data_IF_379630940257
#
_entry.id   IF_379630940257
#
_cell.length_a   1.000
_cell.length_b   1.000
_cell.length_c   1.000
_cell.angle_alpha   90.00
_cell.angle_beta   90.00
_cell.angle_gamma   90.00
#
_symmetry.space_group_name_H-M   'P 1'
#
loop_
_entity.id
_entity.type
_entity.pdbx_description
1 polymer ?
#
# COMPACT_ATOMS: atom_id res chain seq x y z
N UNK A 1 2.52 -17.57 22.86
CA UNK A 1 3.29 -17.12 21.81
C UNK A 1 4.71 -16.48 22.90
N UNK A 2 5.85 -16.88 22.42
CA UNK A 2 7.30 -16.13 23.52
C UNK A 2 7.96 -16.01 22.05
N UNK A 3 9.02 -15.15 21.82
CA UNK A 3 10.05 -14.68 20.98
C UNK A 3 10.66 -13.79 21.25
N UNK A 4 11.66 -14.05 20.77
CA UNK A 4 12.86 -12.68 20.71
C UNK A 4 13.13 -12.25 19.35
N UNK A 5 12.78 -10.86 19.09
CA UNK A 5 13.57 -10.18 17.84
C UNK A 5 14.30 -8.99 17.91
N UNK A 6 14.79 -8.68 16.70
CA UNK A 6 15.95 -7.80 16.57
C UNK A 6 15.08 -6.31 16.89
N UNK A 7 15.48 -5.24 17.68
CA UNK A 7 14.70 -4.46 17.61
C UNK A 7 14.80 -3.36 16.29
N UNK A 8 15.60 -3.02 15.21
CA UNK A 8 15.92 -2.24 14.31
C UNK A 8 14.53 -3.26 13.07
N UNK A 9 14.61 -4.42 12.76
CA UNK A 9 14.39 -5.14 11.55
C UNK A 9 12.81 -5.03 12.34
N UNK A 10 12.26 -5.07 13.58
CA UNK A 10 10.78 -5.42 14.05
C UNK A 10 10.53 -4.18 14.40
N UNK A 11 11.31 -2.89 14.73
CA UNK A 11 10.44 -1.46 14.35
C UNK A 11 10.02 -0.86 12.87
N UNK A 12 10.94 -1.39 11.50
CA UNK A 12 10.62 -0.96 10.46
C UNK A 12 9.00 -1.71 10.24
N UNK A 13 9.05 -3.45 10.66
CA UNK A 13 8.18 -3.47 10.17
C UNK A 13 7.01 -3.29 10.63
N UNK A 14 6.80 -3.19 11.99
CA UNK A 14 5.65 -2.23 12.55
C UNK A 14 5.39 -1.06 11.67
N UNK A 15 6.45 -0.23 11.30
CA UNK A 15 6.19 1.36 10.74
C UNK A 15 5.76 0.52 9.28
N UNK A 16 5.98 0.03 8.46
CA UNK A 16 5.34 -0.95 7.52
C UNK A 16 3.62 -1.73 7.74
N UNK A 17 3.17 -2.43 8.60
CA UNK A 17 2.24 -2.47 8.65
C UNK A 17 0.93 -1.53 9.05
N UNK A 18 1.72 -0.37 9.95
CA UNK A 18 1.09 0.19 10.73
C UNK A 18 0.45 1.76 9.56
N UNK A 19 0.46 1.44 7.93
CA UNK A 19 0.08 2.15 7.13
C UNK A 19 -1.60 1.48 6.80
N UNK A 20 -1.62 0.36 7.26
CA UNK A 20 -2.84 0.13 6.95
C UNK A 20 -3.67 0.50 8.37
N UNK A 21 -3.53 0.98 9.17
CA UNK A 21 -4.42 1.31 10.09
C UNK A 21 -4.86 2.91 10.08
N UNK A 22 -6.38 3.02 10.27
CA UNK A 22 -6.93 4.24 10.51
C UNK A 22 -7.52 4.38 11.62
N UNK A 23 -6.96 5.62 11.74
CA UNK A 23 -7.22 6.28 13.03
C UNK A 23 -8.77 6.47 14.21
N UNK A 24 -10.13 6.43 12.57
CA UNK A 24 -11.28 6.18 12.31
C UNK A 24 -11.82 4.63 11.95
N UNK A 25 -11.09 3.83 12.75
CA UNK A 25 -11.87 2.80 12.60
C UNK A 25 -13.53 2.41 13.23
N UNK A 26 -14.00 1.99 12.79
CA UNK A 26 -15.12 2.13 13.36
C UNK A 26 -15.20 -0.01 14.37
N UNK A 27 -14.59 -0.89 13.83
CA UNK A 27 -13.93 -1.89 14.38
C UNK A 27 -13.02 -1.86 15.27
N UNK A 28 -13.07 -1.91 16.48
CA UNK A 28 -11.79 -1.84 17.38
C UNK A 28 -10.56 -2.67 17.26
N UNK A 29 -11.19 -3.64 16.96
CA UNK A 29 -10.02 -4.61 16.86
C UNK A 29 -8.86 -4.48 15.64
N UNK A 30 -9.17 -3.65 14.81
CA UNK A 30 -8.86 -2.99 13.46
C UNK A 30 -7.83 -1.75 13.56
N UNK A 31 -8.11 -1.10 14.99
CA UNK A 31 -6.65 -0.49 15.81
C UNK A 31 -5.90 -1.14 16.20
N UNK A 32 -5.56 -2.59 16.05
CA UNK A 32 -4.57 -3.17 16.35
C UNK A 32 -3.94 -3.99 15.57
N UNK A 33 -2.44 -4.56 15.40
CA UNK A 33 -1.69 -5.62 15.20
C UNK A 33 -1.76 -6.52 15.30
N UNK A 34 -2.37 -7.60 14.76
CA UNK A 34 -1.73 -9.05 14.55
C UNK A 34 -0.66 -9.46 14.42
N UNK A 35 -0.56 -10.26 15.70
CA UNK A 35 0.93 -10.91 15.60
C UNK A 35 0.77 -12.48 16.13
N UNK A 36 1.31 -12.83 14.78
CA UNK A 36 1.76 -14.57 14.46
C UNK A 36 3.30 -14.83 14.98
N UNK A 37 3.02 -15.78 15.62
CA UNK A 37 4.80 -16.61 16.07
C UNK A 37 4.49 -17.93 15.58
N UNK A 38 5.26 -18.38 14.61
CA UNK A 38 5.43 -19.87 14.18
C UNK A 38 7.20 -20.53 13.65
N UNK A 39 7.35 -21.54 13.58
CA UNK A 39 8.51 -22.09 13.28
C UNK A 39 9.14 -21.32 12.33
N UNK A 40 8.68 -20.74 11.20
CA UNK A 40 8.93 -20.03 9.90
C UNK A 40 9.47 -18.30 10.88
N UNK A 41 8.79 -17.98 11.35
CA UNK A 41 9.48 -16.29 11.45
C UNK A 41 8.08 -15.98 12.85
N UNK A 42 8.34 -14.57 12.27
CA UNK A 42 7.23 -13.12 13.17
C UNK A 42 6.00 -13.05 12.07
N UNK A 43 4.95 -13.53 11.38
CA UNK A 43 3.93 -12.35 11.04
C UNK A 43 3.17 -11.38 11.45
N UNK A 44 3.32 -9.83 10.53
CA UNK A 44 1.92 -8.91 11.29
C UNK A 44 1.27 -8.59 9.93
N UNK A 45 0.40 -8.41 10.82
CA UNK A 45 -1.25 -8.05 9.78
C UNK A 45 -1.96 -6.81 10.43
N UNK A 46 -2.08 -5.97 9.56
CA UNK A 46 -2.92 -4.49 10.05
C UNK A 46 -3.92 -4.55 8.67
N UNK A 47 -4.79 -3.82 9.04
CA UNK A 47 -6.04 -3.62 8.14
C UNK A 47 -7.02 -2.25 8.34
N UNK A 48 -7.63 -1.55 7.48
CA UNK A 48 -9.07 -0.79 7.73
C UNK A 48 -9.94 -1.34 7.30
N UNK A 49 -10.10 -2.49 6.67
CA UNK A 49 -11.44 -3.04 6.27
C UNK A 49 -11.15 -2.87 4.68
N UNK A 50 -10.76 -2.35 3.92
CA UNK A 50 -10.37 -2.10 2.83
C UNK A 50 -9.13 -2.80 2.12
N UNK A 51 -7.98 -2.30 3.44
CA UNK A 51 -7.11 -2.96 2.73
C UNK A 51 -6.13 -3.55 3.82
N UNK A 52 -5.47 -5.16 3.65
CA UNK A 52 -4.58 -5.67 4.84
C UNK A 52 -3.25 -5.34 4.09
N UNK A 53 -2.37 -5.30 4.93
CA UNK A 53 -1.12 -5.45 4.97
C UNK A 53 -0.42 -6.08 5.59
N UNK A 54 0.63 -7.71 5.13
CA UNK A 54 1.02 -8.59 6.00
C UNK A 54 2.36 -8.41 5.92
N UNK A 55 3.15 -8.72 6.65
CA UNK A 55 4.83 -8.50 6.69
C UNK A 55 5.19 -9.46 7.21
N UNK A 56 6.04 -10.20 6.62
CA UNK A 56 6.81 -11.11 6.94
C UNK A 56 8.19 -11.02 7.69
N UNK A 57 9.01 -11.48 8.97
CA UNK A 57 9.87 -11.61 9.45
C UNK A 57 10.34 -12.75 9.73
N UNK A 58 11.30 -13.45 8.92
CA UNK A 58 11.94 -14.90 9.13
C UNK A 58 12.87 -14.30 10.26
N UNK A 59 13.38 -16.24 10.43
CA UNK A 59 14.06 -16.30 11.68
C UNK A 59 15.74 -16.01 11.76
N UNK A 60 15.99 -15.81 10.13
CA UNK A 60 17.05 -15.12 9.62
C UNK A 60 17.60 -14.25 8.11
N UNK A 61 18.14 -13.90 8.56
CA UNK A 61 18.30 -12.85 6.87
C UNK A 61 19.86 -12.49 7.11
N UNK A 62 20.22 -13.33 5.70
CA UNK A 62 22.08 -13.37 5.07
C UNK A 62 22.53 -13.67 6.66
N UNK A 63 22.07 -14.88 7.04
CA UNK A 63 22.93 -15.85 7.69
C UNK A 63 22.97 -14.74 9.29
N UNK A 64 22.57 -13.77 9.42
CA UNK A 64 22.31 -12.97 10.62
C UNK A 64 21.04 -13.06 11.21
N UNK A 65 20.76 -14.06 12.32
CA UNK A 65 19.63 -14.13 13.27
C UNK A 65 18.80 -13.16 13.82
N UNK A 66 17.55 -13.03 12.99
CA UNK A 66 16.52 -11.37 13.81
C UNK A 66 15.57 -11.82 14.26
N UNK A 67 15.20 -13.56 14.70
CA UNK A 67 14.15 -14.01 15.22
C UNK A 67 14.41 -15.17 15.53
N UNK A 68 14.20 -15.39 17.13
CA UNK A 68 14.05 -16.90 17.95
C UNK A 68 12.93 -16.91 18.47
N UNK A 69 12.05 -17.84 17.81
CA UNK A 69 10.75 -18.46 18.33
C UNK A 69 11.04 -19.66 19.50
N UNK A 70 10.60 -19.42 20.72
CA UNK A 70 10.87 -20.27 21.80
C UNK A 70 9.16 -20.63 22.18
N UNK A 71 7.94 -19.99 21.98
CA UNK A 71 6.46 -20.84 21.71
C UNK A 71 5.84 -20.26 20.61
N UNK A 72 5.10 -21.15 19.89
CA UNK A 72 4.14 -20.36 18.93
C UNK A 72 3.19 -19.81 19.79
N UNK A 73 2.69 -19.24 18.50
CA UNK A 73 1.19 -18.62 19.08
C UNK A 73 0.86 -17.07 18.47
N UNK A 74 -0.27 -16.42 18.76
CA UNK A 74 -0.99 -15.15 17.75
C UNK A 74 -1.37 -14.42 19.29
N UNK A 75 -1.32 -13.20 18.68
CA UNK A 75 -2.25 -12.18 19.80
C UNK A 75 -2.65 -11.10 18.86
N UNK A 76 -3.23 -10.42 19.29
CA UNK A 76 -3.95 -8.51 18.44
C UNK A 76 -3.24 -7.38 19.80
N UNK A 77 -2.39 -7.06 18.92
CA UNK A 77 -1.69 -5.82 20.10
C UNK A 77 -2.75 -4.54 19.75
N UNK A 78 -3.29 -3.31 20.83
CA UNK A 78 -3.55 -1.84 20.07
C UNK A 78 -1.79 -1.26 19.82
N UNK A 79 -2.06 -0.95 18.44
CA UNK A 79 -1.03 -0.45 17.56
C UNK A 79 -0.37 0.82 18.05
N UNK A 80 -1.24 1.66 18.26
CA UNK A 80 -0.40 3.19 18.75
C UNK A 80 0.36 3.03 20.18
N UNK A 81 -0.11 2.66 20.92
CA UNK A 81 0.82 2.11 22.21
C UNK A 81 1.75 0.98 22.11
N UNK A 82 1.77 -0.07 21.23
CA UNK A 82 2.52 -1.60 20.94
C UNK A 82 3.99 -0.47 20.18
N UNK A 83 3.22 0.23 19.18
CA UNK A 83 4.51 1.05 18.46
C UNK A 83 5.49 1.97 18.83
N UNK A 84 5.06 2.96 19.80
CA UNK A 84 5.42 3.78 20.43
C UNK A 84 6.53 3.01 21.84
N UNK A 85 5.82 2.04 22.41
CA UNK A 85 6.87 1.26 23.23
C UNK A 85 7.88 0.69 22.70
N UNK A 86 7.68 -0.23 21.42
CA UNK A 86 8.91 -0.50 20.84
C UNK A 86 9.57 0.42 20.61
N UNK A 87 9.40 1.47 19.74
CA UNK A 87 10.10 2.32 18.90
C UNK A 87 11.28 3.19 20.41
N UNK A 88 10.89 2.61 21.34
CA UNK A 88 11.49 3.25 22.75
C UNK A 88 12.36 2.01 23.32
N UNK A 89 12.44 0.79 23.30
CA UNK A 89 13.23 0.01 23.56
C UNK A 89 14.86 0.17 23.07
N UNK A 90 15.84 -0.16 24.35
CA UNK A 90 17.50 0.15 24.08
C UNK A 90 17.94 -1.09 22.85
N UNK A 91 17.11 -1.87 22.96
CA UNK A 91 17.78 -3.33 22.44
C UNK A 91 16.90 -4.67 21.85
N UNK A 92 17.27 -5.65 21.48
CA UNK A 92 16.25 -6.66 20.76
C UNK A 92 15.21 -7.08 22.19
N UNK A 93 14.20 -7.80 21.44
CA UNK A 93 13.02 -7.28 22.39
C UNK A 93 12.36 -9.09 22.48
N UNK A 94 12.46 -9.05 23.85
CA UNK A 94 11.72 -10.47 24.17
C UNK A 94 10.02 -10.08 24.31
N UNK A 95 9.10 -10.36 23.14
CA UNK A 95 7.86 -10.45 23.99
C UNK A 95 7.24 -12.02 24.36
N UNK A 96 6.41 -11.91 25.07
CA UNK A 96 5.72 -12.51 26.02
C UNK A 96 4.42 -12.67 25.58
N UNK A 97 3.24 -13.50 25.78
CA UNK A 97 1.93 -13.43 25.82
C UNK A 97 1.39 -14.42 26.86
N UNK A 98 0.66 -13.99 27.64
CA UNK A 98 0.21 -14.63 28.60
C UNK A 98 -1.55 -14.69 28.83
N UNK A 99 -1.91 -15.95 28.21
CA UNK A 99 -2.81 -16.09 28.28
C UNK A 99 -4.20 -15.48 27.01
N UNK A 100 -3.19 -15.13 26.03
CA UNK A 100 -4.07 -14.20 24.45
C UNK A 100 -4.42 -13.25 25.26
N UNK A 101 -4.38 -12.39 26.35
CA UNK A 101 -4.54 -10.94 26.66
C UNK A 101 -3.92 -10.32 27.49
N UNK A 102 -2.60 -10.44 27.97
CA UNK A 102 -2.13 -9.94 28.22
C UNK A 102 -0.52 -9.68 27.50
N UNK A 103 0.72 -9.25 27.10
CA UNK A 103 1.55 -9.18 26.09
C UNK A 103 2.46 -8.16 27.31
N UNK A 104 3.65 -9.12 27.87
CA UNK A 104 4.85 -8.83 28.30
C UNK A 104 5.68 -8.45 27.33
N UNK A 105 6.67 -7.13 27.50
CA UNK A 105 7.56 -6.17 26.10
C UNK A 105 8.45 -6.15 27.43
N UNK A 106 9.48 -6.98 27.19
CA UNK A 106 11.18 -6.94 27.73
C UNK A 106 12.13 -6.39 26.80
N UNK A 107 12.93 -5.80 27.19
CA UNK A 107 14.41 -5.30 26.43
C UNK A 107 15.31 -4.79 27.82
N UNK A 108 16.18 -5.35 28.08
CA UNK A 108 17.42 -4.99 28.95
C UNK A 108 16.76 -5.12 30.00
N UNK A 109 16.75 -4.17 30.98
CA UNK A 109 15.56 -4.13 32.22
C UNK A 109 14.31 -3.70 32.60
N UNK A 110 14.02 -3.15 31.20
CA UNK A 110 12.50 -2.33 30.90
C UNK A 110 11.87 -3.79 30.82
N UNK A 111 10.48 -3.58 31.55
CA UNK A 111 9.47 -4.44 31.32
C UNK A 111 8.14 -3.92 31.40
N UNK A 112 7.37 -3.61 30.22
CA UNK A 112 6.06 -3.66 30.07
C UNK A 112 4.93 -4.63 29.78
N UNK A 113 4.14 -3.83 30.65
CA UNK A 113 2.46 -4.93 30.24
C UNK A 113 1.79 -4.68 29.56
N UNK A 114 1.23 -4.87 28.42
CA UNK A 114 0.08 -4.20 27.48
C UNK A 114 -0.78 -5.53 27.26
N UNK A 115 -2.70 -5.07 27.27
CA UNK A 115 -3.56 -5.98 27.36
C UNK A 115 -3.83 -6.03 25.49
N UNK A 116 -3.78 -7.28 25.29
CA UNK A 116 -4.30 -7.67 23.81
C UNK A 116 -5.41 -8.46 23.88
N UNK A 117 -6.03 -8.41 22.40
CA UNK A 117 -7.35 -9.29 22.28
C UNK A 117 -6.69 -10.35 21.82
N UNK A 118 -8.05 -11.38 21.46
CA UNK A 118 -7.43 -12.82 21.12
C UNK A 118 -7.67 -12.44 19.18
N UNK A 119 -6.47 -13.62 18.63
CA UNK A 119 -6.28 -13.37 17.45
C UNK A 119 -7.23 -14.03 16.53
N UNK A 120 -8.02 -14.39 17.46
CA UNK A 120 -9.48 -15.47 16.55
C UNK A 120 -10.78 -14.39 16.15
N UNK A 121 -10.42 -13.00 16.68
CA UNK A 121 -11.51 -11.96 16.35
C UNK A 121 -11.35 -11.32 15.15
N UNK A 122 -9.70 -11.15 15.01
CA UNK A 122 -9.05 -10.30 14.03
C UNK A 122 -9.47 -11.15 12.48
N UNK A 123 -9.90 -10.69 11.56
CA UNK A 123 -10.57 -10.61 10.03
C UNK A 123 -9.24 -11.22 9.72
N UNK A 124 -10.00 -12.89 8.89
CA UNK A 124 -8.76 -13.69 8.03
C UNK A 124 -8.46 -12.55 7.08
N UNK A 125 -7.22 -12.89 6.27
CA UNK A 125 -6.96 -12.13 4.67
C UNK A 125 -7.67 -12.86 3.79
N UNK A 126 -7.51 -12.32 2.82
CA UNK A 126 -8.25 -13.02 1.35
C UNK A 126 -7.49 -14.05 1.06
N UNK A 127 -8.38 -15.61 0.58
CA UNK A 127 -7.62 -16.13 -0.31
C UNK A 127 -6.31 -15.68 -1.43
N UNK A 128 -5.41 -16.21 -1.63
CA UNK A 128 -4.72 -16.10 -2.71
C UNK A 128 -4.53 -17.64 -3.83
N UNK A 129 -5.43 -17.21 -4.86
CA UNK A 129 -5.02 -18.11 -6.07
C UNK A 129 -4.02 -17.88 -6.79
N UNK A 130 -2.67 -18.83 -6.23
CA UNK A 130 -1.10 -18.58 -6.87
C UNK A 130 -1.04 -19.03 -8.20
N UNK A 131 -2.50 -19.76 -9.15
CA UNK A 131 -2.35 -19.79 -10.63
C UNK A 131 -2.68 -18.35 -11.29
N UNK A 132 -2.66 -17.63 -10.94
CA UNK A 132 -3.09 -16.65 -11.53
C UNK A 132 -1.76 -15.33 -11.50
N UNK A 133 -0.82 -15.95 -11.19
CA UNK A 133 0.06 -14.74 -11.18
C UNK A 133 0.63 -13.97 -12.29
N UNK A 134 0.88 -12.30 -12.20
CA UNK A 134 1.78 -11.35 -12.91
C UNK A 134 2.67 -10.69 -12.42
N UNK A 135 3.64 -10.80 -13.27
CA UNK A 135 5.10 -10.27 -12.29
C UNK A 135 5.68 -9.07 -13.34
N UNK A 136 5.59 -8.20 -12.24
CA UNK A 136 6.00 -6.78 -13.10
C UNK A 136 6.96 -6.18 -12.16
N UNK A 137 8.45 -5.52 -13.00
CA UNK A 137 9.40 -4.92 -12.44
C UNK A 137 8.84 -3.78 -11.05
N UNK A 138 9.25 -3.88 -10.10
CA UNK A 138 8.84 -2.75 -8.85
C UNK A 138 9.19 -1.30 -9.57
N UNK A 139 9.98 -1.28 -10.23
CA UNK A 139 10.18 0.37 -10.84
C UNK A 139 8.96 1.06 -11.59
N UNK A 140 9.16 0.24 -12.44
CA UNK A 140 8.35 0.20 -13.71
C UNK A 140 6.68 -0.01 -12.86
N UNK A 141 6.74 -0.30 -11.85
CA UNK A 141 5.30 -0.27 -11.17
C UNK A 141 5.33 1.27 -10.53
N UNK A 142 6.37 1.57 -10.04
CA UNK A 142 6.16 2.61 -9.04
C UNK A 142 6.28 3.98 -9.74
N UNK A 143 6.52 4.00 -10.95
CA UNK A 143 6.51 4.66 -12.09
C UNK A 143 5.39 5.10 -12.64
N UNK A 144 4.20 3.81 -12.70
CA UNK A 144 3.14 3.88 -13.35
C UNK A 144 2.18 4.37 -12.34
N UNK A 145 2.24 4.42 -11.12
CA UNK A 145 1.11 4.48 -10.41
C UNK A 145 1.58 5.93 -9.76
N UNK A 146 2.97 6.55 -9.70
CA UNK A 146 3.07 7.76 -9.41
C UNK A 146 2.68 8.84 -10.57
N UNK A 147 2.62 8.16 -12.03
CA UNK A 147 2.03 8.83 -13.29
C UNK A 147 0.44 8.31 -13.51
N UNK A 148 -0.24 7.96 -12.52
CA UNK A 148 -1.83 7.58 -13.24
C UNK A 148 -2.52 8.14 -11.68
N UNK A 149 -2.14 7.34 -10.70
CA UNK A 149 -2.71 6.99 -9.10
C UNK A 149 -3.07 8.68 -8.70
N UNK A 150 -2.67 10.24 -9.36
CA UNK A 150 -3.16 11.11 -8.68
C UNK A 150 -4.40 11.57 -9.40
N UNK A 151 -4.73 11.31 -10.80
CA UNK A 151 -5.78 11.77 -11.43
C UNK A 151 -7.14 11.09 -11.48
N UNK A 152 -7.29 10.13 -10.39
CA UNK A 152 -8.23 9.76 -9.71
C UNK A 152 -9.64 10.77 -8.96
N UNK A 153 -10.44 10.52 -8.91
CA UNK A 153 -11.79 11.42 -8.25
C UNK A 153 -11.37 11.17 -6.86
N UNK A 154 -11.24 12.71 -6.02
CA UNK A 154 -11.50 12.37 -4.58
C UNK A 154 -12.64 12.34 -3.93
N UNK A 155 -13.59 12.49 -5.27
CA UNK A 155 -15.26 12.56 -4.48
C UNK A 155 -15.91 10.84 -4.77
N UNK A 156 -16.86 10.41 -3.95
CA UNK A 156 -17.41 9.87 -3.88
C UNK A 156 -18.97 9.69 -4.98
N UNK A 157 -19.23 10.81 -4.96
CA UNK A 157 -20.35 10.77 -5.88
C UNK A 157 -20.12 9.56 -7.07
N UNK A 158 -18.99 9.20 -7.69
CA UNK A 158 -19.12 8.43 -9.15
C UNK A 158 -17.98 7.44 -8.52
N UNK A 159 -18.03 6.60 -7.54
CA UNK A 159 -16.92 5.45 -6.71
C UNK A 159 -15.82 4.76 -7.86
N UNK A 160 -16.41 4.35 -9.48
CA UNK A 160 -15.73 3.84 -10.00
C UNK A 160 -14.29 4.41 -10.41
N UNK A 161 -14.58 6.58 -10.44
CA UNK A 161 -13.53 6.91 -10.59
C UNK A 161 -12.66 7.39 -9.16
N UNK A 162 -12.45 6.45 -7.77
CA UNK A 162 -12.31 7.21 -7.01
C UNK A 162 -10.80 6.06 -7.31
N UNK A 163 -10.89 5.13 -8.56
CA UNK A 163 -9.31 4.02 -8.42
C UNK A 163 -9.13 4.55 -9.95
N UNK A 164 -7.51 3.91 -9.89
CA UNK A 164 -6.95 3.47 -11.21
C UNK A 164 -7.69 2.15 -12.22
N UNK A 165 -8.14 2.45 -13.06
CA UNK A 165 -8.58 1.30 -13.76
C UNK A 165 -7.07 0.69 -14.49
N UNK A 166 -6.91 -0.45 -14.09
CA UNK A 166 -5.80 -1.12 -14.04
C UNK A 166 -6.19 -2.45 -14.75
N UNK A 167 -5.69 -2.31 -15.97
CA UNK A 167 -5.94 -3.32 -17.13
C UNK A 167 -4.41 -4.19 -17.71
N UNK A 168 -4.62 -5.43 -17.21
CA UNK A 168 -3.77 -6.41 -18.57
C UNK A 168 -4.26 -7.37 -19.10
N UNK A 169 -3.33 -7.20 -21.17
CA UNK A 169 -4.00 -7.78 -22.08
C UNK A 169 -2.97 -7.27 -22.90
N UNK A 170 -2.87 -8.46 -23.91
CA UNK A 170 -2.13 -9.14 -24.92
C UNK A 170 -0.55 -8.34 -24.16
N UNK A 171 0.51 -8.91 -23.16
CA UNK A 171 1.16 -8.46 -22.90
C UNK A 171 1.33 -6.75 -22.35
N UNK A 172 0.71 -6.19 -22.27
CA UNK A 172 0.55 -4.59 -21.51
C UNK A 172 -0.34 -4.79 -20.30
N UNK A 173 0.50 -3.63 -19.81
CA UNK A 173 -0.12 -2.92 -18.63
C UNK A 173 -0.47 -1.34 -18.51
N UNK A 174 -1.80 -1.68 -18.75
CA UNK A 174 -2.70 -0.35 -19.41
C UNK A 174 -3.29 0.38 -17.55
N UNK A 175 -2.89 0.98 -17.21
CA UNK A 175 -3.17 2.36 -16.17
C UNK A 175 -3.84 3.36 -16.47
N UNK A 176 -5.07 3.81 -16.04
CA UNK A 176 -5.85 4.74 -16.84
C UNK A 176 -6.37 5.28 -15.33
N UNK A 177 -6.07 6.73 -15.10
CA UNK A 177 -7.35 7.16 -14.15
C UNK A 177 -8.06 9.06 -15.05
N UNK A 178 -8.98 9.30 -14.22
CA UNK A 178 -9.63 10.71 -14.32
C UNK A 178 -10.91 10.97 -13.34
N UNK A 179 -10.81 11.99 -13.00
CA UNK A 179 -11.45 13.09 -11.73
C UNK A 179 -13.18 13.18 -12.76
N UNK A 180 -12.78 13.05 -14.26
CA UNK A 180 -14.26 14.22 -15.12
C UNK A 180 -13.24 15.67 -15.46
N UNK A 181 -12.60 15.65 -15.54
CA UNK A 181 -11.29 17.14 -15.67
C UNK A 181 -10.12 17.15 -15.77
N UNK A 182 -9.49 16.15 -15.97
CA UNK A 182 -8.31 15.43 -16.47
C UNK A 182 -8.11 14.14 -16.26
N UNK A 183 -6.76 13.49 -17.35
CA UNK A 183 -7.02 12.24 -17.88
C UNK A 183 -5.62 11.79 -17.68
N UNK A 184 -5.39 11.05 -16.68
CA UNK A 184 -3.49 10.34 -17.52
C UNK A 184 -3.64 8.68 -17.62
N UNK A 185 -3.02 8.40 -18.54
CA UNK A 185 -2.88 7.35 -19.09
C UNK A 185 -1.79 6.70 -19.26
N UNK A 186 -1.11 5.81 -18.23
CA UNK A 186 0.18 4.83 -18.87
C UNK A 186 0.01 3.48 -19.49
N UNK A 187 0.80 2.97 -19.93
CA UNK A 187 1.37 1.77 -20.61
C UNK A 187 2.43 1.44 -20.76
N UNK A 188 2.61 0.34 -19.99
CA UNK A 188 4.34 -0.68 -20.01
C UNK A 188 4.01 -1.69 -20.90
N UNK A 189 4.64 -2.57 -21.21
CA UNK A 189 4.98 -3.70 -21.96
C UNK A 189 5.46 -4.92 -20.47
N UNK A 190 4.37 -5.75 -20.48
CA UNK A 190 5.14 -6.82 -19.57
C UNK A 190 5.43 -8.25 -19.71
N UNK A 191 6.11 -9.12 -19.16
CA UNK A 191 5.86 -10.59 -19.91
C UNK A 191 4.82 -10.99 -18.87
N UNK A 192 3.57 -10.89 -19.24
CA UNK A 192 2.11 -11.33 -18.87
C UNK A 192 1.18 -12.32 -19.92
N UNK A 193 0.70 -13.57 -20.52
CA UNK A 193 -0.54 -13.92 -20.65
C UNK A 193 -1.44 -13.55 -20.22
N UNK A 194 -1.54 -13.06 -18.93
CA UNK A 194 -2.94 -13.02 -18.15
C UNK A 194 -3.79 -11.69 -18.69
N UNK A 195 -5.28 -11.84 -18.21
CA UNK A 195 -6.02 -11.00 -18.99
C UNK A 195 -6.80 -11.00 -17.29
N UNK A 196 -6.61 -9.08 -17.22
CA UNK A 196 -7.30 -8.61 -16.19
C UNK A 196 -7.44 -7.56 -16.16
N UNK A 197 -8.85 -7.02 -15.62
CA UNK A 197 -9.56 -5.76 -15.68
C UNK A 197 -10.40 -5.17 -14.57
N UNK A 198 -9.66 -4.70 -13.66
CA UNK A 198 -10.50 -4.01 -12.49
C UNK A 198 -10.00 -2.51 -11.93
N UNK A 199 -10.31 -1.90 -10.74
CA UNK A 199 -10.94 -0.96 -10.45
C UNK A 199 -9.71 -0.93 -8.85
N UNK A 200 -8.45 -0.52 -9.43
CA UNK A 200 -7.79 -0.15 -7.93
C UNK A 200 -7.90 1.30 -7.06
N UNK A 201 -8.30 0.67 -5.93
CA UNK A 201 -8.62 2.23 -5.03
C UNK A 201 -7.51 2.90 -5.14
N UNK A 202 -7.70 4.46 -5.68
CA UNK A 202 -6.46 5.46 -5.08
C UNK A 202 -5.72 5.69 -4.28
N UNK A 203 -6.28 5.39 -2.71
CA UNK A 203 -5.95 5.58 -1.51
C UNK A 203 -4.57 3.83 -1.47
N UNK A 204 -5.26 2.86 -2.29
CA UNK A 204 -4.33 1.93 -2.02
C UNK A 204 -3.04 2.30 -3.34
N UNK A 205 -2.99 2.68 -3.85
CA UNK A 205 -1.98 2.96 -4.86
C UNK A 205 -1.13 3.34 -4.06
N UNK A 206 -1.89 4.74 -3.28
CA UNK A 206 -0.71 5.57 -2.87
C UNK A 206 -0.12 5.01 -1.09
N UNK A 207 -0.64 3.65 -0.46
CA UNK A 207 0.49 3.02 0.24
C UNK A 207 0.80 2.04 -0.08
N UNK A 208 0.78 1.62 -1.96
CA UNK A 208 1.71 0.76 -2.17
C UNK A 208 2.89 1.71 -2.68
N UNK A 209 2.69 2.92 -2.79
CA UNK A 209 3.91 3.54 -3.21
C UNK A 209 4.82 4.38 -2.36
N UNK A 210 4.10 4.50 -0.84
CA UNK A 210 4.65 4.26 0.12
C UNK A 210 5.70 3.03 1.16
N UNK A 211 5.13 1.88 0.48
CA UNK A 211 5.58 0.82 0.69
C UNK A 211 6.53 0.09 -0.27
N UNK A 212 6.23 -0.05 -1.07
CA UNK A 212 7.23 -0.49 -2.38
C UNK A 212 8.61 0.46 -2.38
N UNK A 213 9.57 0.12 -2.30
CA UNK A 213 11.23 0.34 -2.18
C UNK A 213 11.95 -0.51 -3.77
N UNK A 214 13.38 -0.20 -4.31
CA UNK A 214 13.99 -0.58 -5.09
C UNK A 214 14.57 -1.36 -4.51
N UNK A 215 14.65 -1.97 -3.48
CA UNK A 215 14.99 -3.26 -2.86
C UNK A 215 14.28 -4.56 -3.14
N UNK A 216 12.98 -4.87 -3.44
CA UNK A 216 12.43 -5.67 -4.24
C UNK A 216 12.88 -5.39 -5.63
N UNK A 217 13.14 -6.39 -6.58
CA UNK A 217 13.18 -6.45 -8.11
C UNK A 217 11.74 -6.60 -8.83
N UNK A 218 10.58 -7.52 -8.50
CA UNK A 218 9.43 -7.72 -8.73
C UNK A 218 8.49 -7.96 -8.02
N UNK A 219 7.38 -7.56 -8.10
CA UNK A 219 5.99 -7.01 -7.66
C UNK A 219 5.58 -8.42 -8.40
N UNK A 220 4.71 -9.41 -7.54
CA UNK A 220 3.61 -10.52 -7.69
C UNK A 220 2.18 -9.74 -8.00
N UNK A 221 1.90 -9.53 -8.78
CA UNK A 221 0.41 -9.31 -8.45
C UNK A 221 -0.65 -10.46 -8.78
N UNK A 222 -1.45 -10.87 -7.56
CA UNK A 222 -2.60 -12.09 -8.07
C UNK A 222 -3.91 -11.36 -7.88
N UNK A 223 -5.28 -11.77 -8.88
CA UNK A 223 -6.39 -11.03 -8.44
C UNK A 223 -7.64 -12.03 -8.12
N UNK A 224 -8.23 -11.69 -7.42
CA UNK A 224 -9.68 -12.81 -6.85
C UNK A 224 -10.62 -11.95 -7.41
N UNK A 225 -11.75 -12.03 -7.25
CA UNK A 225 -13.56 -11.89 -7.67
C UNK A 225 -13.24 -10.25 -7.38
N UNK A 226 -13.12 -10.20 -6.01
CA UNK A 226 -13.37 -8.83 -5.15
C UNK A 226 -11.79 -8.19 -4.59
N UNK A 227 -10.76 -8.39 -4.91
CA UNK A 227 -9.52 -8.13 -4.18
C UNK A 227 -8.41 -8.43 -5.32
N UNK A 228 -7.50 -7.21 -5.60
CA UNK A 228 -5.86 -7.77 -5.88
C UNK A 228 -5.15 -7.30 -4.79
N UNK A 229 -4.26 -8.50 -4.80
CA UNK A 229 -2.76 -8.62 -4.35
C UNK A 229 -1.95 -8.57 -4.69
N UNK A 230 -0.56 -7.61 -3.79
CA UNK A 230 0.39 -7.45 -4.75
C UNK A 230 1.38 -8.16 -3.30
N UNK A 231 2.33 -8.68 -3.68
CA UNK A 231 3.62 -9.79 -2.95
C UNK A 231 4.50 -8.98 -3.63
N UNK A 232 5.97 -8.06 -2.34
CA UNK A 232 6.55 -8.15 -2.97
C UNK A 232 7.95 -7.63 -1.67
N UNK A 233 8.83 -8.34 -1.85
CA UNK A 233 10.09 -8.99 -0.96
C UNK A 233 8.74 -9.96 0.16
N UNK A 234 8.76 -9.25 1.82
CA UNK A 234 8.30 -9.77 2.64
C UNK A 234 7.14 -9.31 3.12
N UNK A 235 6.78 -8.07 1.99
CA UNK A 235 5.07 -7.56 1.96
C UNK A 235 4.37 -7.67 1.11
N UNK A 236 2.72 -8.32 1.76
CA UNK A 236 1.68 -9.03 1.25
C UNK A 236 0.83 -7.30 1.34
N UNK A 237 0.40 -6.58 0.25
CA UNK A 237 -0.68 -5.89 0.53
C UNK A 237 -2.17 -6.71 -0.48
N UNK A 238 -3.23 -6.71 0.16
CA UNK A 238 -4.24 -7.08 -0.01
C UNK A 238 -5.19 -5.88 -0.35
N UNK A 239 -5.84 -5.26 -1.11
CA UNK A 239 -6.98 -4.50 -1.56
C UNK A 239 -8.13 -5.13 -1.71
N UNK A 240 -9.10 -4.96 -1.10
CA UNK A 240 -10.26 -4.87 -2.05
C UNK A 240 -10.71 -4.16 -3.21
N UNK A 241 -11.24 -4.32 -4.70
CA UNK A 241 -11.34 -3.80 -5.59
C UNK A 241 -12.69 -3.11 -5.23
N UNK A 242 -12.91 -1.98 -6.42
CA UNK A 242 -13.92 -1.19 -6.38
C UNK A 242 -14.75 -1.60 -7.42
N UNK A 243 -16.36 -2.02 -7.48
CA UNK A 243 -16.92 -2.68 -8.07
C UNK A 243 -17.93 -1.70 -9.26
N UNK A 244 -18.03 -2.24 -10.30
CA UNK A 244 -18.57 -1.34 -11.43
C UNK A 244 -17.55 -1.61 -12.65
N UNK A 245 -18.05 -1.05 -13.45
CA UNK A 245 -17.38 -0.88 -15.29
C UNK A 245 -16.90 0.41 -15.00
N UNK A 246 -15.77 0.40 -15.30
CA UNK A 246 -14.78 1.82 -15.73
C UNK A 246 -15.28 3.19 -17.17
N UNK A 247 -15.26 3.87 -17.24
CA UNK A 247 -15.82 4.37 -18.19
C UNK A 247 -15.20 4.44 -19.04
N UNK A 248 -15.16 4.25 -21.15
CA UNK A 248 -14.51 4.13 -21.72
C UNK A 248 -14.06 5.65 -21.91
N UNK A 249 -12.56 5.39 -22.14
CA UNK A 249 -11.83 7.01 -22.19
C UNK A 249 -10.72 6.80 -23.29
N UNK A 250 -10.90 5.64 -24.25
CA UNK A 250 -10.19 5.78 -25.85
C UNK A 250 -10.99 7.07 -26.91
N UNK A 251 -12.29 7.23 -26.33
CA UNK A 251 -12.64 8.17 -27.13
C UNK A 251 -12.68 10.19 -26.67
N UNK A 252 -11.74 9.86 -25.19
CA UNK A 252 -11.15 10.93 -24.82
C UNK A 252 -10.08 11.83 -25.11
N UNK A 253 -9.11 11.15 -25.75
CA UNK A 253 -7.28 11.43 -26.60
C UNK A 253 -7.71 11.94 -28.00
N UNK A 254 -7.44 13.25 -28.24
CA UNK A 254 -7.66 13.55 -29.68
C UNK A 254 -6.61 12.74 -30.74
N UNK A 255 -6.91 12.43 -31.45
CA UNK A 255 -6.30 12.14 -32.81
C UNK A 255 -5.05 13.02 -33.37
N UNK A 256 -5.76 14.04 -33.23
CA UNK A 256 -5.08 14.94 -33.96
C UNK A 256 -4.99 16.50 -33.08
N UNK A 257 -3.73 17.48 -33.85
CA UNK A 257 -3.59 18.62 -33.02
C UNK A 257 -3.38 19.69 -33.50
N UNK A 258 -4.26 21.10 -33.44
CA UNK A 258 -4.07 22.25 -33.99
C UNK A 258 -2.66 22.73 -33.90
N UNK A 259 -2.17 22.99 -32.86
CA UNK A 259 -0.73 23.30 -32.15
C UNK A 259 -0.25 22.42 -31.48
N UNK A 260 0.78 22.45 -31.67
CA UNK A 260 2.05 21.76 -30.75
C UNK A 260 3.32 22.81 -30.19
N UNK A 261 3.03 22.39 -28.86
CA UNK A 261 4.29 23.56 -28.63
C UNK A 261 5.61 22.75 -27.50
N UNK A 262 7.28 22.69 -27.88
CA UNK A 262 8.09 21.94 -27.26
C UNK A 262 8.70 23.04 -26.58
N UNK A 263 8.17 22.88 -25.22
CA UNK A 263 9.37 23.88 -23.90
C UNK A 263 9.14 23.16 -23.10
N UNK A 264 10.57 23.50 -22.27
CA UNK A 264 11.33 22.89 -21.23
C UNK A 264 10.29 23.08 -20.11
N UNK A 265 10.00 21.50 -19.63
CA UNK A 265 9.54 20.97 -18.12
C UNK A 265 9.56 22.48 -17.23
N UNK A 266 10.90 22.47 -16.55
CA UNK A 266 11.45 23.27 -15.31
C UNK A 266 10.56 24.56 -15.67
N UNK A 267 10.80 25.15 -16.96
CA UNK A 267 10.22 26.66 -17.36
C UNK A 267 8.94 26.70 -16.91
N UNK A 268 8.24 25.43 -17.64
CA UNK A 268 6.41 25.97 -17.80
C UNK A 268 6.14 25.45 -16.72
N UNK A 269 6.36 24.29 -15.63
CA UNK A 269 6.15 24.33 -14.17
C UNK A 269 6.14 25.62 -13.58
N UNK A 270 7.28 26.18 -13.28
CA UNK A 270 7.39 27.14 -12.42
C UNK A 270 6.89 28.54 -12.62
N UNK A 271 6.62 28.78 -14.20
CA UNK A 271 5.15 29.42 -14.71
C UNK A 271 4.30 29.45 -14.21
N UNK A 272 3.66 28.44 -14.53
CA UNK A 272 2.36 28.13 -13.54
C UNK A 272 1.93 28.11 -12.47
N UNK A 273 2.89 27.54 -11.34
CA UNK A 273 3.29 28.10 -9.85
C UNK A 273 3.29 29.38 -9.42
N UNK A 274 3.68 30.10 -10.57
CA UNK A 274 3.86 31.90 -10.20
C UNK A 274 2.69 32.14 -10.60
N UNK A 275 2.15 31.95 -11.28
CA UNK A 275 0.75 32.79 -11.68
C UNK A 275 -0.32 31.91 -10.97
N UNK A 276 -0.21 30.51 -10.37
CA UNK A 276 -1.41 29.77 -9.02
C UNK A 276 -1.04 30.52 -7.57
N UNK A 277 -0.05 31.60 -7.54
CA UNK A 277 0.12 32.44 -6.66
C UNK A 277 -1.24 33.24 -5.75
N UNK A 278 -1.73 33.88 -7.02
CA UNK A 278 -3.21 34.34 -6.32
C UNK A 278 -4.16 33.59 -6.72
N UNK A 279 -4.24 32.35 -7.31
CA UNK A 279 -5.41 31.65 -7.65
C UNK A 279 -6.37 31.00 -6.45
N UNK A 280 -5.47 31.42 -4.87
CA UNK A 280 -5.93 30.49 -3.72
C UNK A 280 -7.55 31.71 -3.02
N UNK A 281 -7.71 32.98 -3.67
CA UNK A 281 -8.70 33.82 -3.03
C UNK A 281 -9.73 33.84 -3.77
N UNK A 282 -10.01 33.02 -5.15
CA UNK A 282 -11.47 32.77 -5.86
C UNK A 282 -11.68 31.40 -6.20
N UNK A 283 -12.81 30.97 -6.13
CA UNK A 283 -13.52 29.66 -7.13
C UNK A 283 -13.08 30.38 -8.56
N UNK A 284 -12.93 28.90 -8.84
CA UNK A 284 -12.47 28.96 -10.81
C UNK A 284 -11.63 29.80 -11.15
N UNK A 285 -10.52 29.62 -10.49
CA UNK A 285 -8.76 29.95 -11.37
C UNK A 285 -8.62 29.75 -12.62
N UNK A 286 -8.46 30.52 -13.51
CA UNK A 286 -7.80 30.03 -14.64
C UNK A 286 -6.30 30.06 -14.81
N UNK A 287 -5.35 29.62 -15.75
CA UNK A 287 -4.31 29.98 -16.05
C UNK A 287 -3.94 30.39 -17.53
N UNK A 288 -3.69 31.65 -18.44
CA UNK A 288 -4.12 31.73 -19.51
C UNK A 288 -2.82 32.19 -20.31
N UNK A 289 -2.61 31.20 -21.19
CA UNK A 289 -1.24 30.61 -21.92
C UNK A 289 -1.54 31.45 -23.52
N UNK A 290 -0.99 32.75 -23.50
CA UNK A 290 -0.65 33.34 -24.93
C UNK A 290 0.48 32.92 -25.69
N UNK A 291 0.41 32.26 -26.57
CA UNK A 291 1.20 31.59 -27.83
C UNK A 291 1.44 32.96 -28.66
N UNK A 292 2.50 33.22 -29.02
CA UNK A 292 2.99 34.42 -29.86
C UNK A 292 3.95 33.38 -30.41
N UNK A 293 3.88 33.50 -31.93
CA UNK A 293 4.59 32.78 -32.82
C UNK A 293 5.50 33.72 -33.63
#
# INVERSE_FOLDING_TARGET
MEFIVNHKQFTQALSEVSKAISTKTLIPILSGIKITADQSGITLIASNSNIFIEKFIPISIEDEQIATILKAGSIVVPAKYFIEIIKKMPSDILIQSMNEQLITIQSDEITLNLNGFSANEFPNVPFIDEHAEIQVETEQLIEVFKQTGFAAAKNESRPVLTGVHFVIDHNKLICAATDSHRLALREITISSHAKLNCIVPSSTISELLKLMNSNSNLVYIYLSESHIIFKFGTITLYSRLIEGKYPNISGLIPNESQTVINIDRKKILQGVDRSSLLASEWANCSNIFNITC
#
